data_IF_574979944276
#
_entry.id   IF_574979944276
#
_cell.length_a   1.000
_cell.length_b   1.000
_cell.length_c   1.000
_cell.angle_alpha   90.00
_cell.angle_beta   90.00
_cell.angle_gamma   90.00
#
_symmetry.space_group_name_H-M   'P 1'
#
loop_
_entity.id
_entity.type
_entity.pdbx_description
1 polymer ?
#
# COMPACT_ATOMS: atom_id res chain seq x y z
N UNK A 1 -43.90 -7.43 -4.10
CA UNK A 1 -43.96 -8.58 -3.29
C UNK A 1 -43.93 -8.29 -2.00
N UNK A 2 -44.41 -9.14 -1.52
CA UNK A 2 -44.97 -9.30 0.27
C UNK A 2 -43.24 -9.02 1.22
N UNK A 3 -43.47 -9.09 2.05
CA UNK A 3 -41.87 -8.54 2.67
C UNK A 3 -41.54 -10.27 3.37
N UNK A 4 -42.38 -11.63 3.67
CA UNK A 4 -42.46 -12.63 4.16
C UNK A 4 -42.48 -13.47 3.09
N UNK A 5 -42.69 -12.96 2.15
CA UNK A 5 -42.34 -13.77 0.66
C UNK A 5 -40.65 -13.72 0.24
N UNK A 6 -40.56 -12.48 0.14
CA UNK A 6 -39.03 -12.18 -0.16
C UNK A 6 -38.00 -12.49 0.89
N UNK A 7 -38.11 -12.52 2.04
CA UNK A 7 -37.21 -13.15 3.02
C UNK A 7 -37.15 -14.50 2.75
N UNK A 8 -38.36 -15.17 2.62
CA UNK A 8 -38.10 -17.29 2.34
C UNK A 8 -37.60 -17.48 0.86
N UNK A 9 -38.14 -16.50 0.43
CA UNK A 9 -37.13 -16.57 -0.99
C UNK A 9 -35.86 -16.16 -0.71
N UNK A 10 -35.40 -15.03 -0.38
CA UNK A 10 -34.20 -15.31 -0.09
C UNK A 10 -33.04 -15.97 0.95
N UNK A 11 -33.74 -16.63 1.67
CA UNK A 11 -33.17 -17.70 2.12
C UNK A 11 -33.11 -19.03 2.07
N UNK A 12 -34.30 -19.12 1.32
CA UNK A 12 -34.41 -20.48 0.43
C UNK A 12 -32.88 -20.83 -0.87
N UNK A 13 -32.96 -19.47 -1.42
CA UNK A 13 -31.56 -19.39 -2.54
C UNK A 13 -30.33 -20.06 -1.20
N UNK A 14 -30.09 -18.98 -0.14
CA UNK A 14 -28.75 -19.39 -0.18
C UNK A 14 -29.14 -19.29 1.82
N UNK A 15 -29.09 -20.22 2.06
CA UNK A 15 -29.92 -20.47 3.98
C UNK A 15 -28.71 -19.83 4.58
N UNK A 16 -27.10 -19.88 4.16
CA UNK A 16 -25.66 -19.41 5.09
C UNK A 16 -25.04 -18.10 3.24
N UNK A 17 -24.40 -17.69 4.31
CA UNK A 17 -23.53 -16.93 2.90
C UNK A 17 -22.19 -17.30 3.35
N UNK A 18 -21.93 -18.45 2.72
CA UNK A 18 -20.75 -19.15 2.97
C UNK A 18 -19.37 -18.78 2.51
N UNK A 19 -19.61 -18.17 0.88
CA UNK A 19 -18.73 -17.93 0.29
C UNK A 19 -18.44 -16.49 0.94
N UNK A 20 -19.32 -15.53 1.21
CA UNK A 20 -18.60 -14.56 1.89
C UNK A 20 -17.83 -14.84 3.29
N UNK A 21 -18.19 -15.73 3.97
CA UNK A 21 -17.78 -15.84 5.31
C UNK A 21 -16.71 -16.59 4.74
N UNK A 22 -16.21 -17.00 3.74
CA UNK A 22 -14.63 -18.05 3.66
C UNK A 22 -13.78 -17.08 2.83
N UNK A 23 -14.24 -15.86 1.97
CA UNK A 23 -13.36 -15.16 1.60
C UNK A 23 -13.25 -14.26 3.10
N UNK A 24 -13.99 -13.61 3.80
CA UNK A 24 -13.31 -12.93 4.92
C UNK A 24 -12.31 -13.73 5.58
N UNK A 25 -12.74 -15.04 5.88
CA UNK A 25 -11.87 -15.97 6.81
C UNK A 25 -10.42 -15.52 5.75
N UNK A 26 -10.47 -16.26 4.44
CA UNK A 26 -9.07 -16.31 3.27
C UNK A 26 -8.55 -14.89 3.84
N UNK A 27 -9.12 -13.69 3.47
CA UNK A 27 -8.57 -12.39 3.52
C UNK A 27 -7.66 -12.11 5.22
N UNK A 28 -8.86 -12.27 6.17
CA UNK A 28 -8.07 -12.39 7.81
C UNK A 28 -6.57 -13.33 7.83
N UNK A 29 -6.71 -14.49 7.06
CA UNK A 29 -5.29 -15.43 7.25
C UNK A 29 -4.34 -14.91 6.33
N UNK A 30 -4.31 -14.42 5.57
CA UNK A 30 -3.60 -13.54 4.69
C UNK A 30 -3.08 -12.35 5.01
N UNK A 31 -3.74 -11.47 5.47
CA UNK A 31 -3.43 -10.68 6.75
C UNK A 31 -2.65 -10.84 7.84
N UNK A 32 -2.92 -12.31 8.37
CA UNK A 32 -2.44 -12.43 10.02
C UNK A 32 -0.50 -12.45 9.57
N UNK A 33 -0.78 -13.58 8.30
CA UNK A 33 0.91 -14.08 7.65
C UNK A 33 1.38 -12.69 7.15
N UNK A 34 1.07 -11.58 6.32
CA UNK A 34 1.64 -10.75 5.60
C UNK A 34 2.27 -9.36 6.96
N UNK A 35 1.76 -9.40 8.55
CA UNK A 35 1.60 -8.78 9.26
C UNK A 35 2.84 -9.13 10.21
N UNK A 36 2.67 -10.70 10.41
CA UNK A 36 3.86 -11.74 10.79
C UNK A 36 5.28 -11.27 10.40
N UNK A 37 5.33 -11.11 8.64
CA UNK A 37 6.48 -10.98 7.90
C UNK A 37 6.55 -9.29 8.06
N UNK A 38 5.89 -8.67 8.32
CA UNK A 38 6.32 -6.78 8.33
C UNK A 38 6.77 -6.59 9.75
N UNK A 39 6.61 -6.99 10.73
CA UNK A 39 6.75 -6.96 12.40
C UNK A 39 5.35 -6.37 12.68
N UNK A 40 4.23 -5.76 11.62
CA UNK A 40 3.39 -4.32 12.24
C UNK A 40 2.01 -5.08 11.86
N UNK A 41 1.39 -4.87 12.73
CA UNK A 41 -0.15 -5.27 12.67
C UNK A 41 -0.62 -3.38 11.92
N UNK A 42 -0.37 -2.52 11.92
CA UNK A 42 -1.21 -1.16 11.49
C UNK A 42 -0.94 -0.99 9.91
N UNK A 43 0.12 -0.99 9.71
CA UNK A 43 0.75 -0.81 8.64
C UNK A 43 2.36 -1.65 7.73
N UNK A 44 1.71 -2.81 6.61
CA UNK A 44 2.20 -3.62 6.36
C UNK A 44 3.30 -2.70 5.34
N UNK A 45 4.57 -3.30 5.28
CA UNK A 45 5.73 -2.50 4.38
C UNK A 45 5.37 -2.85 3.07
N UNK A 46 5.40 -1.97 1.92
CA UNK A 46 5.23 -2.13 0.45
C UNK A 46 6.23 -3.32 0.17
N UNK A 47 7.31 -3.74 0.58
CA UNK A 47 7.93 -4.76 0.14
C UNK A 47 7.65 -6.12 0.75
N UNK A 48 7.34 -6.09 1.59
CA UNK A 48 5.97 -6.88 2.32
C UNK A 48 5.09 -7.63 1.35
N UNK A 49 4.28 -6.68 0.61
CA UNK A 49 3.12 -6.52 0.10
C UNK A 49 3.65 -7.02 -1.73
N UNK A 50 4.72 -6.40 -1.91
CA UNK A 50 5.32 -6.46 -3.43
C UNK A 50 5.85 -8.17 -3.56
N UNK A 51 5.95 -8.83 -2.44
CA UNK A 51 6.56 -10.38 -2.70
C UNK A 51 5.63 -11.14 -2.28
N UNK A 52 4.21 -10.70 -0.96
CA UNK A 52 3.47 -11.54 -1.19
C UNK A 52 2.55 -11.29 -2.80
N UNK A 53 2.28 -10.68 -3.60
CA UNK A 53 2.01 -10.60 -4.97
C UNK A 53 1.02 -8.98 -5.32
N UNK A 54 1.38 -7.98 -4.37
CA UNK A 54 0.63 -6.76 -4.54
C UNK A 54 0.33 -6.49 -5.92
N UNK A 55 -0.34 -5.47 -6.37
CA UNK A 55 -1.14 -5.22 -8.19
C UNK A 55 0.28 -4.22 -7.77
N UNK A 56 1.14 -4.31 -9.07
CA UNK A 56 1.85 -3.28 -9.50
C UNK A 56 2.13 -3.50 -10.82
N UNK A 57 1.82 -2.45 -11.87
CA UNK A 57 1.67 -2.78 -13.36
C UNK A 57 3.25 -3.23 -13.98
N UNK A 58 4.40 -2.56 -13.72
CA UNK A 58 5.48 -2.95 -13.87
C UNK A 58 5.77 -4.42 -13.57
N UNK A 59 5.90 -4.85 -12.58
CA UNK A 59 6.19 -6.26 -12.34
C UNK A 59 5.17 -7.08 -13.61
N UNK A 60 3.67 -7.02 -13.31
CA UNK A 60 2.36 -7.62 -13.80
C UNK A 60 2.71 -7.64 -15.60
N UNK A 61 3.45 -6.65 -15.98
CA UNK A 61 3.44 -6.63 -17.59
C UNK A 61 4.93 -7.54 -18.04
N UNK A 62 5.57 -7.62 -16.31
CA UNK A 62 6.94 -8.40 -16.74
C UNK A 62 6.58 -10.17 -17.02
N UNK A 63 4.87 -10.17 -16.82
CA UNK A 63 4.06 -11.80 -17.06
C UNK A 63 3.91 -11.95 -15.60
N UNK A 64 4.35 -11.43 -13.93
CA UNK A 64 3.57 -12.00 -13.07
C UNK A 64 2.08 -11.67 -12.86
N UNK A 65 1.40 -12.12 -14.08
CA UNK A 65 -0.40 -12.22 -13.74
C UNK A 65 -1.01 -12.34 -12.86
N UNK A 66 0.11 -13.72 -12.29
CA UNK A 66 -1.13 -14.63 -10.84
C UNK A 66 -1.04 -12.90 -9.75
N UNK A 67 -0.21 -11.68 -9.85
CA UNK A 67 -0.51 -10.40 -8.68
C UNK A 67 -1.83 -10.04 -8.87
N UNK A 68 -2.53 -10.08 -10.10
CA UNK A 68 -4.08 -9.71 -10.11
C UNK A 68 -4.81 -10.44 -9.11
N UNK A 69 -4.33 -11.75 -8.94
CA UNK A 69 -5.29 -12.41 -8.33
C UNK A 69 -5.27 -12.08 -6.56
N UNK A 70 -3.59 -12.52 -6.64
CA UNK A 70 -3.66 -12.50 -5.17
C UNK A 70 -3.54 -11.17 -4.24
N UNK A 71 -2.99 -9.96 -5.40
CA UNK A 71 -3.49 -8.44 -4.78
C UNK A 71 -4.68 -8.15 -4.11
N UNK A 72 -5.77 -8.94 -4.68
CA UNK A 72 -7.25 -9.18 -4.14
C UNK A 72 -7.68 -9.45 -2.26
N UNK A 73 -6.55 -10.23 -1.87
CA UNK A 73 -6.10 -10.57 -0.48
C UNK A 73 -5.66 -10.27 0.68
N UNK A 74 -4.17 -9.37 -0.31
CA UNK A 74 -3.73 -8.70 0.30
C UNK A 74 -4.39 -7.07 1.48
N UNK A 75 -3.66 -6.96 2.33
CA UNK A 75 -4.16 -5.37 2.71
C UNK A 75 -2.88 -4.58 3.60
N UNK A 76 -3.03 -3.23 3.02
CA UNK A 76 -1.95 -2.67 3.97
C UNK A 76 -1.89 -1.96 5.19
N UNK A 77 -3.13 -2.55 5.96
CA UNK A 77 -2.86 -2.48 7.62
C UNK A 77 -4.46 -2.63 8.15
N UNK A 78 -4.23 -2.90 9.80
CA UNK A 78 -5.60 -3.48 10.65
C UNK A 78 -6.81 -3.08 9.99
N UNK A 79 -6.73 -1.49 9.74
CA UNK A 79 -7.83 -0.26 9.53
C UNK A 79 -8.47 -1.11 7.95
N UNK A 80 -7.30 -0.95 7.28
CA UNK A 80 -7.97 -1.36 6.04
C UNK A 80 -8.62 -2.83 5.59
N UNK A 81 -8.18 -3.64 6.36
CA UNK A 81 -8.54 -4.88 6.25
C UNK A 81 -10.11 -4.79 7.09
N UNK A 82 -10.06 -4.51 8.14
CA UNK A 82 -11.75 -4.20 9.43
C UNK A 82 -12.14 -3.37 7.91
N UNK A 83 -11.98 -2.39 7.23
CA UNK A 83 -13.49 -1.80 6.59
C UNK A 83 -14.03 -2.64 5.00
N UNK A 84 -12.53 -3.12 4.90
CA UNK A 84 -12.99 -4.19 4.01
C UNK A 84 -13.77 -5.70 4.13
N UNK A 85 -13.31 -5.78 5.12
CA UNK A 85 -14.35 -6.84 5.94
C UNK A 85 -15.90 -6.69 6.23
N UNK A 86 -15.94 -4.97 7.31
CA UNK A 86 -17.04 -5.14 7.47
C UNK A 86 -18.40 -4.60 6.33
N UNK A 87 -17.62 -3.71 5.00
CA UNK A 87 -18.36 -3.81 3.82
C UNK A 87 -18.35 -4.98 3.11
N UNK A 88 -17.44 -5.94 2.44
CA UNK A 88 -17.62 -7.20 2.51
C UNK A 88 -18.82 -8.14 3.13
N UNK A 89 -18.99 -8.02 4.60
CA UNK A 89 -20.09 -8.68 5.72
C UNK A 89 -21.29 -8.64 5.41
N UNK A 90 -21.30 -6.65 5.20
CA UNK A 90 -22.63 -6.66 5.24
C UNK A 90 -23.27 -6.61 3.25
N UNK A 91 -22.54 -6.02 2.26
CA UNK A 91 -23.00 -6.39 0.99
C UNK A 91 -22.93 -7.75 0.72
N UNK A 92 -22.02 -8.48 0.75
CA UNK A 92 -21.48 -9.54 0.35
C UNK A 92 -22.74 -10.65 0.88
N UNK A 93 -23.23 -10.55 2.06
CA UNK A 93 -24.33 -11.17 2.01
C UNK A 93 -25.76 -11.70 1.44
N UNK A 94 -25.82 -10.13 1.14
CA UNK A 94 -27.26 -9.61 0.59
C UNK A 94 -26.92 -10.31 -0.81
N UNK A 95 -25.75 -9.67 -1.45
CA UNK A 95 -25.37 -10.39 -2.76
C UNK A 95 -25.46 -11.96 -2.83
N UNK A 96 -24.40 -12.33 -2.38
CA UNK A 96 -24.75 -14.17 -2.33
C UNK A 96 -25.67 -14.29 -1.90
N UNK A 97 -26.84 -14.05 -1.06
CA UNK A 97 -28.46 -14.44 -1.02
C UNK A 97 -29.00 -14.13 -2.43
N UNK A 98 -28.59 -12.67 -3.02
CA UNK A 98 -29.54 -12.86 -3.95
C UNK A 98 -29.24 -13.56 -5.53
N UNK A 99 -28.24 -13.59 -5.94
CA UNK A 99 -27.35 -14.38 -6.81
C UNK A 99 -26.82 -15.52 -6.75
N UNK A 100 -27.13 -16.32 -5.51
CA UNK A 100 -26.58 -17.64 -4.98
C UNK A 100 -24.96 -17.82 -5.34
N UNK A 101 -24.18 -18.58 -4.48
CA UNK A 101 -23.17 -18.63 -4.15
C UNK A 101 -21.61 -19.01 -5.60
N UNK A 102 -22.47 -19.50 -6.47
CA UNK A 102 -21.73 -19.58 -7.43
C UNK A 102 -21.63 -18.41 -8.24
N UNK A 103 -22.78 -17.59 -8.63
CA UNK A 103 -22.87 -16.65 -9.62
C UNK A 103 -22.10 -15.30 -8.56
N UNK A 104 -22.50 -15.22 -6.96
CA UNK A 104 -21.50 -14.16 -6.50
C UNK A 104 -20.02 -14.53 -6.40
N UNK A 105 -19.31 -16.04 -5.95
CA UNK A 105 -17.70 -15.77 -6.45
C UNK A 105 -17.53 -15.43 -7.48
N UNK A 106 -18.07 -15.60 -8.45
CA UNK A 106 -17.89 -15.55 -10.51
C UNK A 106 -17.96 -13.88 -10.30
N UNK A 107 -18.61 -13.08 -9.63
CA UNK A 107 -19.18 -11.47 -9.74
C UNK A 107 -17.51 -10.88 -8.88
N UNK A 108 -17.59 -11.31 -7.27
CA UNK A 108 -16.61 -10.95 -6.19
C UNK A 108 -14.95 -10.84 -7.41
N UNK A 109 -14.60 -12.31 -8.07
CA UNK A 109 -14.04 -12.71 -9.04
C UNK A 109 -12.92 -11.83 -10.04
N UNK A 110 -14.16 -12.02 -10.65
CA UNK A 110 -14.19 -10.86 -12.00
C UNK A 110 -13.96 -9.44 -12.12
N UNK A 111 -14.96 -8.72 -10.88
CA UNK A 111 -14.68 -7.51 -11.11
C UNK A 111 -13.27 -7.26 -9.56
N UNK A 112 -13.38 -7.58 -8.78
CA UNK A 112 -11.60 -7.47 -8.33
C UNK A 112 -10.41 -7.84 -9.36
N UNK A 113 -10.63 -8.30 -10.11
CA UNK A 113 -9.50 -8.79 -11.02
C UNK A 113 -9.51 -7.46 -12.42
N UNK A 114 -11.27 -7.22 -13.04
CA UNK A 114 -11.38 -5.89 -13.28
C UNK A 114 -10.77 -4.35 -12.63
N UNK A 115 -10.93 -4.80 -11.65
CA UNK A 115 -10.69 -3.79 -10.79
C UNK A 115 -9.13 -3.07 -10.58
N UNK A 116 -8.31 -4.35 -10.55
CA UNK A 116 -6.71 -4.17 -10.54
C UNK A 116 -6.46 -4.21 -11.84
N UNK A 117 -6.90 -4.32 -12.57
CA UNK A 117 -6.49 -4.17 -14.46
C UNK A 117 -6.88 -2.42 -14.23
N UNK A 118 -7.91 -1.75 -14.00
CA UNK A 118 -8.59 -0.47 -14.10
C UNK A 118 -7.53 0.44 -13.30
N UNK A 119 -6.87 -0.26 -12.06
CA UNK A 119 -5.60 0.23 -11.15
C UNK A 119 -4.25 0.30 -11.82
N UNK A 120 -4.06 -0.44 -12.84
CA UNK A 120 -3.26 -0.40 -13.18
C UNK A 120 -2.91 0.58 -14.75
N UNK A 121 -4.35 0.47 -14.97
CA UNK A 121 -4.27 1.57 -16.24
C UNK A 121 -4.16 3.00 -15.59
N UNK A 122 -5.11 3.19 -14.70
CA UNK A 122 -5.07 4.56 -14.11
C UNK A 122 -3.62 5.39 -13.31
N UNK A 123 -2.80 4.06 -12.31
CA UNK A 123 -2.13 4.56 -11.78
C UNK A 123 -1.06 3.14 -11.75
N UNK A 124 0.01 3.32 -12.53
CA UNK A 124 0.69 1.87 -13.16
C UNK A 124 1.62 1.92 -12.09
N UNK A 125 2.29 3.13 -11.40
CA UNK A 125 3.54 2.85 -10.77
C UNK A 125 2.96 2.52 -9.41
N UNK A 126 1.41 2.83 -8.55
CA UNK A 126 1.02 2.43 -7.24
C UNK A 126 1.32 1.29 -6.80
N UNK A 127 1.73 0.42 -5.91
CA UNK A 127 1.90 -1.00 -5.10
C UNK A 127 -0.04 -0.75 -4.53
N UNK A 128 -0.95 -1.76 -5.31
CA UNK A 128 -2.25 -1.59 -4.96
C UNK A 128 -2.19 -3.14 -4.19
N UNK A 129 -3.26 -2.71 -3.23
CA UNK A 129 -3.63 -4.37 -2.37
C UNK A 129 -5.02 -3.90 -2.10
N UNK A 130 -5.72 -4.88 -1.57
CA UNK A 130 -7.10 -4.95 -1.29
C UNK A 130 -8.23 -5.55 -1.68
N UNK A 131 -9.31 -5.96 -1.27
CA UNK A 131 -10.77 -6.80 -1.39
C UNK A 131 -11.31 -5.58 -2.43
N UNK A 132 -10.75 -4.32 -1.61
CA UNK A 132 -12.02 -3.23 -1.94
C UNK A 132 -12.44 -3.09 -3.54
N UNK A 133 -11.62 -3.17 -4.73
CA UNK A 133 -12.12 -3.47 -6.19
C UNK A 133 -13.41 -4.55 -6.15
N UNK A 134 -13.23 -5.41 -6.03
CA UNK A 134 -14.05 -6.76 -5.59
C UNK A 134 -15.37 -6.04 -4.63
N UNK A 135 -15.35 -5.53 -3.58
CA UNK A 135 -16.12 -5.38 -3.09
C UNK A 135 -17.11 -4.32 -3.58
N UNK A 136 -16.28 -3.14 -4.49
CA UNK A 136 -17.02 -1.85 -5.38
C UNK A 136 -18.02 -2.98 -6.55
N UNK A 137 -17.65 -3.99 -6.91
CA UNK A 137 -18.20 -4.57 -7.62
C UNK A 137 -18.83 -5.37 -6.99
N UNK A 138 -19.07 -5.44 -5.80
CA UNK A 138 -20.33 -6.41 -4.83
C UNK A 138 -21.39 -5.23 -4.99
N UNK A 139 -20.86 -3.94 -4.34
CA UNK A 139 -22.20 -2.99 -4.43
C UNK A 139 -22.69 -2.73 -5.79
N UNK A 140 -21.90 -2.22 -7.01
CA UNK A 140 -22.11 -2.31 -7.92
C UNK A 140 -23.18 -3.17 -8.37
N UNK A 141 -23.32 -4.69 -8.23
CA UNK A 141 -24.10 -5.87 -8.65
C UNK A 141 -25.24 -5.58 -7.99
N UNK A 142 -25.26 -5.27 -6.21
CA UNK A 142 -26.36 -5.09 -5.89
C UNK A 142 -27.36 -3.78 -6.53
N UNK A 143 -26.71 -2.34 -6.99
CA UNK A 143 -27.55 -1.43 -7.52
C UNK A 143 -28.37 -2.14 -8.96
N UNK A 144 -27.34 -3.08 -9.56
CA UNK A 144 -27.46 -3.45 -11.01
C UNK A 144 -28.86 -4.41 -10.79
N UNK A 145 -28.59 -5.52 -9.39
CA UNK A 145 -29.85 -6.23 -9.40
C UNK A 145 -31.28 -5.76 -9.40
N UNK A 146 -30.96 -4.62 -8.89
CA UNK A 146 -33.01 -3.77 -8.49
C UNK A 146 -33.20 -3.84 -10.12
N UNK A 147 -32.21 -3.26 -10.98
CA UNK A 147 -32.45 -2.60 -12.55
C UNK A 147 -33.01 -3.49 -13.08
N UNK A 148 -32.10 -5.11 -13.15
CA UNK A 148 -32.36 -6.03 -13.68
C UNK A 148 -33.61 -7.01 -13.13
N UNK A 149 -33.63 -7.52 -11.53
CA UNK A 149 -35.44 -7.69 -11.54
C UNK A 149 -35.99 -7.02 -10.98
N UNK A 150 -37.30 -6.09 -11.31
CA UNK A 150 -37.48 -4.89 -11.21
C UNK A 150 -38.94 -6.11 -10.38
N UNK A 151 -39.27 -6.04 -8.87
CA UNK A 151 -40.30 -6.15 -8.12
C UNK A 151 -39.76 -7.47 -7.52
N UNK A 152 -38.44 -8.17 -7.49
CA UNK A 152 -38.22 -9.22 -6.74
C UNK A 152 -38.31 -8.46 -5.44
N UNK A 153 -38.19 -7.21 -5.04
CA UNK A 153 -37.98 -7.22 -3.59
C UNK A 153 -38.96 -5.91 -3.07
N UNK A 154 -39.06 -6.09 -1.79
CA UNK A 154 -40.12 -4.81 -1.32
C UNK A 154 -39.31 -3.29 -1.23
N UNK A 155 -40.19 -1.91 -1.69
CA UNK A 155 -39.86 -1.21 -1.81
C UNK A 155 -39.24 -0.37 -1.15
N UNK A 156 -40.06 -0.39 0.03
CA UNK A 156 -38.70 -0.19 1.30
C UNK A 156 -37.45 -0.89 1.30
N UNK A 157 -37.61 -1.67 1.17
CA UNK A 157 -36.50 -2.83 1.58
C UNK A 157 -35.22 -1.96 0.43
N UNK A 158 -35.27 -1.94 -0.74
CA UNK A 158 -35.36 -1.11 -1.78
C UNK A 158 -34.94 -0.52 -2.03
N UNK A 159 -35.38 0.68 -1.03
CA UNK A 159 -34.93 2.24 -1.21
C UNK A 159 -34.07 2.23 -0.19
N UNK A 160 -33.64 1.55 0.74
CA UNK A 160 -32.65 1.37 2.03
C UNK A 160 -31.63 0.77 1.74
N UNK A 161 -31.40 -0.34 0.38
CA UNK A 161 -30.56 -0.71 0.41
C UNK A 161 -29.67 0.17 -0.78
N UNK A 162 -30.60 0.76 -1.58
CA UNK A 162 -30.00 1.83 -2.71
C UNK A 162 -29.40 3.13 -2.06
N UNK A 163 -29.49 3.87 -1.22
CA UNK A 163 -29.62 4.60 -0.36
C UNK A 163 -28.54 4.42 0.28
N UNK A 164 -27.81 3.49 1.19
CA UNK A 164 -26.83 2.83 2.06
C UNK A 164 -25.95 2.91 0.80
N UNK A 165 -26.11 2.12 -0.44
CA UNK A 165 -24.93 1.38 -1.12
C UNK A 165 -24.45 3.05 -2.14
N UNK A 166 -25.36 3.84 -2.68
CA UNK A 166 -24.93 5.31 -2.53
C UNK A 166 -24.10 6.07 -1.75
N UNK A 167 -24.59 5.89 -0.51
CA UNK A 167 -23.74 6.56 0.44
C UNK A 167 -22.53 5.86 0.73
N UNK A 168 -21.94 4.87 0.73
CA UNK A 168 -20.74 3.79 0.84
C UNK A 168 -20.16 4.49 -0.27
N UNK A 169 -20.77 4.18 -2.01
CA UNK A 169 -19.74 4.61 -3.24
C UNK A 169 -19.37 5.71 -2.80
N UNK A 170 -20.05 6.84 -2.49
CA UNK A 170 -20.17 8.09 -2.75
C UNK A 170 -19.32 8.64 -1.60
N UNK A 171 -18.96 7.86 -0.07
CA UNK A 171 -17.99 8.40 0.78
C UNK A 171 -16.71 8.01 0.37
N UNK A 172 -16.31 6.72 -0.13
CA UNK A 172 -15.32 5.64 0.03
C UNK A 172 -14.66 6.28 -1.70
N UNK A 173 -15.20 6.53 -2.85
CA UNK A 173 -15.16 7.34 -4.14
C UNK A 173 -14.33 8.48 -3.44
N UNK A 174 -15.09 9.96 -2.42
CA UNK A 174 -14.36 10.67 -2.12
C UNK A 174 -13.44 11.24 -0.74
N UNK A 175 -13.50 9.84 -0.26
CA UNK A 175 -12.38 9.38 0.67
C UNK A 175 -11.22 9.34 -0.69
N UNK A 176 -10.99 8.16 -1.42
CA UNK A 176 -9.83 8.35 -2.38
C UNK A 176 -9.64 9.32 -3.33
N UNK A 177 -10.01 10.49 -3.25
CA UNK A 177 -9.63 11.60 -3.91
C UNK A 177 -8.87 12.50 -2.74
N UNK A 178 -9.58 12.43 -1.56
CA UNK A 178 -8.79 12.81 -0.23
C UNK A 178 -7.87 12.59 0.46
N UNK A 179 -7.87 11.43 0.27
CA UNK A 179 -6.92 10.40 1.07
C UNK A 179 -5.77 9.90 0.45
N UNK A 180 -4.23 9.67 0.35
CA UNK A 180 -3.78 9.11 -0.07
C UNK A 180 -3.64 7.20 0.67
N UNK A 181 -3.52 6.56 -0.25
CA UNK A 181 -3.23 5.13 -0.34
C UNK A 181 -4.59 4.60 -0.74
N UNK A 182 -5.67 5.09 -1.07
CA UNK A 182 -6.40 4.45 -1.21
C UNK A 182 -6.85 4.20 -2.99
N UNK A 183 -7.34 3.25 -3.74
CA UNK A 183 -7.05 3.03 -5.05
C UNK A 183 -8.16 3.57 -5.53
N UNK A 184 -8.55 4.67 -6.25
CA UNK A 184 -10.06 4.71 -6.81
C UNK A 184 -10.15 4.16 -8.53
N UNK A 185 -8.79 4.08 -9.24
CA UNK A 185 -8.77 3.34 -10.44
C UNK A 185 -9.43 1.80 -9.73
N UNK A 186 -8.95 0.91 -8.96
CA UNK A 186 -9.98 -0.66 -8.76
C UNK A 186 -11.16 -0.02 -8.03
N UNK A 187 -11.30 0.42 -7.34
CA UNK A 187 -12.73 0.96 -6.94
C UNK A 187 -13.89 1.45 -8.35
N UNK A 188 -13.24 2.29 -8.97
CA UNK A 188 -14.41 2.52 -10.28
C UNK A 188 -14.56 1.33 -11.39
N UNK A 189 -13.33 0.61 -11.24
CA UNK A 189 -13.08 -0.37 -12.26
C UNK A 189 -13.99 -1.66 -12.03
N UNK A 190 -13.86 -1.50 -10.42
CA UNK A 190 -14.70 -3.31 -9.94
C UNK A 190 -15.87 -2.18 -9.74
N UNK A 191 -16.39 -1.18 -9.34
CA UNK A 191 -17.78 -0.95 -9.39
C UNK A 191 -18.22 -1.24 -11.24
N UNK A 192 -18.22 -0.73 -11.75
CA UNK A 192 -18.36 -0.27 -13.23
C UNK A 192 -18.50 -1.79 -13.82
N UNK A 193 -17.05 -2.96 -13.27
CA UNK A 193 -17.31 -4.52 -13.68
C UNK A 193 -18.63 -5.29 -12.95
N UNK A 194 -19.04 -4.32 -11.62
CA UNK A 194 -20.04 -4.86 -11.08
C UNK A 194 -21.19 -4.55 -11.43
N UNK A 195 -21.23 -3.49 -11.72
CA UNK A 195 -23.05 -3.20 -13.05
C UNK A 195 -23.32 -3.88 -13.39
N UNK A 196 -21.78 -4.33 -15.10
CA UNK A 196 -22.51 -4.89 -15.79
C UNK A 196 -22.68 -6.36 -15.61
N UNK A 197 -22.12 -7.09 -14.55
CA UNK A 197 -22.53 -8.68 -14.28
C UNK A 197 -23.22 -8.57 -13.52
N UNK A 198 -23.55 -7.45 -12.38
CA UNK A 198 -24.72 -7.90 -11.72
C UNK A 198 -26.17 -7.54 -12.32
N UNK A 199 -25.97 -6.82 -13.50
CA UNK A 199 -27.33 -6.92 -14.41
C UNK A 199 -27.18 -8.64 -15.72
N UNK A 200 -26.14 -8.81 -16.21
CA UNK A 200 -25.71 -9.77 -16.98
C UNK A 200 -25.98 -11.57 -16.18
N UNK A 201 -25.92 -10.95 -14.86
CA UNK A 201 -25.90 -12.69 -14.32
C UNK A 201 -27.14 -12.52 -12.98
N UNK A 202 -28.16 -11.57 -12.96
CA UNK A 202 -29.09 -11.07 -12.20
C UNK A 202 -30.08 -12.37 -12.64
N UNK A 203 -30.57 -13.33 -11.78
CA UNK A 203 -31.80 -14.08 -12.20
C UNK A 203 -32.78 -13.80 -11.06
N UNK A 204 -34.35 -13.52 -11.28
CA UNK A 204 -35.32 -13.67 -10.28
C UNK A 204 -35.12 -14.80 -9.65
N UNK A 205 -35.65 -14.62 -8.17
CA UNK A 205 -35.58 -14.75 -6.74
C UNK A 205 -36.14 -16.53 -6.62
N UNK A 206 -37.47 -16.89 -7.62
CA UNK A 206 -38.01 -17.88 -7.54
C UNK A 206 -37.25 -18.85 -8.47
N UNK A 207 -36.50 -18.40 -9.63
CA UNK A 207 -35.73 -19.08 -10.26
C UNK A 207 -35.14 -20.55 -9.52
N UNK A 208 -35.25 -21.62 -10.28
CA UNK A 208 -34.71 -23.04 -10.05
C UNK A 208 -32.73 -23.13 -10.47
N UNK A 209 -32.69 -21.75 -11.15
CA UNK A 209 -31.00 -21.84 -11.33
C UNK A 209 -30.99 -20.37 -11.01
N UNK A 210 -29.98 -20.22 -9.92
CA UNK A 210 -28.91 -19.11 -9.44
C UNK A 210 -28.38 -18.71 -10.52
N UNK A 211 -27.61 -19.15 -11.17
CA UNK A 211 -26.58 -18.97 -12.22
C UNK A 211 -26.82 -19.41 -13.49
N UNK A 212 -27.06 -18.62 -14.90
CA UNK A 212 -27.28 -19.21 -16.17
C UNK A 212 -26.52 -18.49 -17.27
N UNK A 213 -24.99 -19.09 -17.38
CA UNK A 213 -23.90 -18.02 -18.02
C UNK A 213 -24.36 -17.97 -19.45
N UNK A 214 -25.12 -19.27 -19.96
CA UNK A 214 -25.48 -19.26 -21.82
C UNK A 214 -26.38 -18.12 -21.73
N UNK A 215 -27.35 -17.19 -20.80
CA UNK A 215 -28.43 -16.34 -21.27
C UNK A 215 -27.52 -15.27 -21.58
N UNK A 216 -27.63 -14.86 -22.96
CA UNK A 216 -27.22 -13.07 -23.68
C UNK A 216 -26.94 -12.41 -22.98
N UNK A 217 -27.34 -12.13 -21.84
CA UNK A 217 -27.62 -10.72 -20.93
C UNK A 217 -26.04 -11.34 -20.37
N UNK A 218 -25.77 -12.58 -19.91
CA UNK A 218 -24.13 -12.61 -18.78
C UNK A 218 -23.46 -12.80 -20.06
N UNK A 219 -23.79 -13.61 -21.25
CA UNK A 219 -22.26 -13.54 -22.56
C UNK A 219 -22.13 -11.64 -22.65
N UNK A 220 -22.76 -10.91 -22.81
CA UNK A 220 -22.59 -9.40 -23.07
C UNK A 220 -22.35 -9.19 -21.67
N UNK A 221 -22.41 -8.96 -20.35
CA UNK A 221 -22.06 -8.55 -19.94
C UNK A 221 -20.30 -9.23 -19.44
N UNK A 222 -20.07 -10.48 -19.30
CA UNK A 222 -18.80 -11.28 -19.42
C UNK A 222 -17.77 -10.22 -21.21
N UNK A 223 -18.46 -10.40 -22.15
CA UNK A 223 -17.80 -9.79 -23.24
C UNK A 223 -17.22 -8.24 -22.97
N UNK A 224 -18.29 -7.68 -22.13
CA UNK A 224 -18.18 -5.95 -22.08
C UNK A 224 -16.68 -5.96 -20.89
N UNK A 225 -17.11 -6.47 -19.77
CA UNK A 225 -15.64 -6.39 -18.70
C UNK A 225 -14.29 -6.93 -19.56
N UNK A 226 -14.54 -8.08 -20.17
CA UNK A 226 -13.57 -8.42 -21.25
C UNK A 226 -12.79 -7.76 -21.66
N UNK A 227 -13.30 -7.24 -22.83
CA UNK A 227 -13.23 -6.38 -23.58
C UNK A 227 -12.73 -4.77 -23.31
N UNK A 228 -13.39 -4.61 -22.34
CA UNK A 228 -12.89 -2.67 -21.53
C UNK A 228 -11.59 -3.16 -20.75
N UNK A 229 -11.70 -4.58 -19.83
CA UNK A 229 -10.16 -4.94 -19.48
C UNK A 229 -9.10 -5.18 -19.84
N UNK A 230 -9.21 -5.90 -21.10
CA UNK A 230 -8.42 -6.16 -22.27
C UNK A 230 -7.75 -4.62 -23.16
N UNK A 231 -8.54 -3.61 -23.10
CA UNK A 231 -8.41 -2.66 -23.71
C UNK A 231 -7.83 -2.10 -22.71
N UNK A 232 -8.29 -1.88 -21.47
CA UNK A 232 -7.14 -1.17 -20.49
C UNK A 232 -5.92 -1.54 -20.10
N UNK A 233 -5.79 -3.08 -20.39
CA UNK A 233 -4.41 -3.50 -20.60
C UNK A 233 -2.94 -3.53 -21.03
N UNK A 234 -3.75 -3.13 -22.74
CA UNK A 234 -3.12 -2.70 -23.64
C UNK A 234 -2.58 -1.34 -23.81
N UNK A 235 -3.08 -0.38 -22.65
CA UNK A 235 -3.16 1.19 -22.57
C UNK A 235 -2.39 1.41 -21.11
N UNK A 236 -1.92 0.57 -20.62
CA UNK A 236 -1.06 0.85 -19.21
C UNK A 236 0.32 1.67 -19.48
N UNK A 237 0.13 2.78 -19.03
CA UNK A 237 0.77 3.71 -19.12
C UNK A 237 2.62 3.91 -18.32
N UNK A 238 3.14 2.41 -18.66
CA UNK A 238 4.36 2.59 -18.31
C UNK A 238 5.53 3.22 -19.08
N UNK A 239 5.55 4.21 -19.11
CA UNK A 239 6.52 4.88 -20.23
C UNK A 239 6.93 6.32 -19.29
N UNK A 240 6.28 6.60 -18.39
CA UNK A 240 6.31 7.68 -17.43
C UNK A 240 7.41 7.70 -16.30
N UNK A 241 8.03 8.78 -16.24
CA UNK A 241 9.49 9.51 -15.78
C UNK A 241 9.63 8.51 -14.48
N UNK A 242 8.43 8.34 -13.54
CA UNK A 242 8.58 7.75 -12.33
C UNK A 242 9.12 6.15 -12.29
N UNK A 243 9.55 5.78 -13.32
CA UNK A 243 10.04 4.17 -13.90
C UNK A 243 11.56 3.94 -13.39
N UNK A 244 11.64 3.91 -12.46
CA UNK A 244 12.62 3.42 -11.40
C UNK A 244 11.92 2.06 -10.84
N UNK A 245 11.81 0.99 -10.90
CA UNK A 245 11.93 -0.07 -10.65
C UNK A 245 12.51 0.12 -8.89
N UNK A 246 11.98 0.28 -8.03
CA UNK A 246 12.73 0.04 -6.88
C UNK A 246 11.61 -1.49 -6.13
N UNK A 247 12.47 -2.20 -6.84
CA UNK A 247 12.31 -4.00 -5.81
C UNK A 247 13.08 -3.40 -4.94
N UNK A 248 12.20 -3.47 -3.52
CA UNK A 248 12.80 -3.24 -2.02
C UNK A 248 14.27 -4.58 -2.62
N UNK A 249 15.30 -3.72 -2.64
CA UNK A 249 16.54 -3.91 -3.34
C UNK A 249 17.30 -5.24 -2.53
N UNK A 250 17.67 -5.71 -3.19
CA UNK A 250 18.50 -7.53 -1.97
C UNK A 250 18.91 -6.83 -0.90
N UNK A 251 19.62 -5.86 -0.76
CA UNK A 251 19.98 -4.97 0.53
C UNK A 251 19.26 -4.49 1.48
N UNK A 252 18.24 -4.83 1.76
CA UNK A 252 17.13 -4.88 3.13
C UNK A 252 16.72 -3.65 2.88
N UNK A 253 16.95 -2.55 2.06
CA UNK A 253 16.99 -0.55 2.53
C UNK A 253 17.95 -0.36 2.92
N UNK A 254 19.52 -0.70 2.26
CA UNK A 254 20.52 -0.58 2.60
C UNK A 254 20.71 0.81 2.21
N UNK A 255 20.39 0.62 0.44
CA UNK A 255 20.66 1.95 -0.48
C UNK A 255 19.65 2.81 -0.45
N UNK A 256 18.81 2.97 0.35
CA UNK A 256 17.87 4.21 0.52
C UNK A 256 18.79 4.77 1.79
N UNK A 257 19.04 3.90 3.15
CA UNK A 257 19.81 4.47 4.30
C UNK A 257 21.08 5.26 3.71
N UNK A 258 21.53 4.76 2.97
CA UNK A 258 23.07 5.27 1.87
C UNK A 258 22.60 6.76 1.77
N UNK A 259 21.57 6.44 0.72
CA UNK A 259 20.88 7.69 0.02
C UNK A 259 20.78 9.04 0.77
N UNK A 260 19.66 8.26 2.35
CA UNK A 260 19.49 9.82 3.17
C UNK A 260 20.57 10.09 4.22
N UNK A 261 21.81 9.25 4.35
CA UNK A 261 22.95 9.46 4.82
C UNK A 261 23.78 10.67 4.17
N UNK A 262 23.74 10.64 3.34
CA UNK A 262 24.77 11.27 2.03
C UNK A 262 23.89 12.66 1.83
N UNK A 263 22.49 12.71 1.44
CA UNK A 263 21.70 13.62 1.78
C UNK A 263 21.93 14.66 3.09
N UNK A 264 21.67 14.40 4.26
CA UNK A 264 21.83 14.97 5.61
C UNK A 264 23.00 15.31 5.98
N UNK A 265 24.42 14.36 5.00
CA UNK A 265 25.65 14.68 5.77
C UNK A 265 25.93 15.87 5.01
N UNK A 266 25.29 16.16 3.86
CA UNK A 266 25.84 17.56 3.13
C UNK A 266 25.54 18.86 3.71
N UNK A 267 24.15 18.70 4.82
CA UNK A 267 23.34 19.39 5.39
C UNK A 267 24.07 19.79 6.26
N UNK A 268 24.53 18.81 7.20
CA UNK A 268 25.43 18.86 8.78
C UNK A 268 26.77 19.35 8.77
N UNK A 269 27.52 19.15 7.01
CA UNK A 269 28.79 19.90 6.92
C UNK A 269 28.45 21.26 6.88
N UNK A 270 27.81 21.62 6.13
CA UNK A 270 27.32 23.15 5.80
C UNK A 270 26.49 23.89 7.04
N UNK A 271 26.09 22.99 8.07
CA UNK A 271 25.96 24.08 9.53
C UNK A 271 27.15 24.15 10.15
N UNK A 272 27.60 23.28 10.25
CA UNK A 272 29.49 23.20 11.22
C UNK A 272 29.83 24.40 10.44
N UNK A 273 30.23 24.06 9.15
CA UNK A 273 31.06 25.03 8.93
C UNK A 273 30.93 26.82 8.64
N UNK A 274 28.96 26.59 8.67
CA UNK A 274 28.29 27.92 9.19
C UNK A 274 28.61 28.65 10.93
N UNK A 275 28.36 27.49 11.76
CA UNK A 275 28.38 27.76 12.93
C UNK A 275 30.03 28.16 13.66
N UNK A 276 30.93 27.71 12.55
CA UNK A 276 32.74 28.01 12.97
C UNK A 276 32.46 29.15 12.31
N UNK A 277 31.98 29.36 11.11
CA UNK A 277 32.42 30.69 10.45
C UNK A 277 31.99 32.18 11.53
N UNK A 278 30.15 31.94 11.59
CA UNK A 278 29.39 32.92 13.45
C UNK A 278 30.35 33.14 14.18
N UNK A 279 30.83 32.11 14.45
CA UNK A 279 32.39 32.11 15.70
C UNK A 279 33.64 32.32 15.67
N UNK A 280 34.07 32.64 13.76
CA UNK A 280 35.69 33.29 13.94
C UNK A 280 34.88 34.85 13.31
N UNK A 281 33.58 34.72 12.55
CA UNK A 281 33.36 36.59 12.58
C UNK A 281 32.85 37.35 13.86
N UNK A 282 32.81 36.43 15.17
CA UNK A 282 32.16 36.94 15.97
C UNK A 282 30.81 37.46 16.28
N UNK A 283 29.94 36.65 15.92
CA UNK A 283 28.53 36.72 15.48
C UNK A 283 27.73 36.14 16.29
N UNK A 284 28.41 34.70 16.79
CA UNK A 284 27.89 34.01 18.20
C UNK A 284 29.46 33.79 18.92
N UNK A 285 28.75 33.50 20.20
CA UNK A 285 30.18 33.19 21.49
C UNK A 285 30.27 31.71 21.04
N UNK A 286 31.53 31.19 22.12
CA UNK A 286 32.09 29.80 22.11
C UNK A 286 31.01 29.16 22.40
N UNK A 287 29.98 29.69 23.32
CA UNK A 287 29.17 28.81 24.65
C UNK A 287 27.93 28.56 23.59
N UNK A 288 27.26 29.05 22.82
CA UNK A 288 26.00 29.39 21.84
C UNK A 288 27.01 28.19 20.67
N UNK A 289 28.09 28.08 20.64
CA UNK A 289 28.83 27.64 18.93
C UNK A 289 28.29 26.33 19.88
N UNK A 290 28.99 25.96 20.77
CA UNK A 290 29.35 24.24 21.56
C UNK A 290 27.81 23.73 21.94
N UNK A 291 26.70 24.92 22.49
CA UNK A 291 25.27 24.24 22.78
C UNK A 291 24.78 23.88 21.43
N UNK A 292 25.11 24.61 20.23
CA UNK A 292 24.42 24.44 19.19
C UNK A 292 24.73 23.21 17.69
N UNK A 293 26.25 22.77 18.38
CA UNK A 293 26.71 21.59 18.20
C UNK A 293 26.21 20.44 18.39
N UNK A 294 25.69 20.53 19.77
CA UNK A 294 25.34 19.25 20.62
C UNK A 294 23.86 19.17 20.55
N UNK A 295 22.96 20.20 20.24
CA UNK A 295 21.87 19.92 20.40
C UNK A 295 21.07 19.98 19.00
N UNK A 296 22.09 20.57 18.00
CA UNK A 296 21.28 20.14 16.71
C UNK A 296 22.09 19.43 15.72
N UNK A 297 23.78 19.17 15.79
CA UNK A 297 24.38 18.92 14.94
C UNK A 297 24.57 17.01 15.30
N UNK A 298 24.95 16.92 16.55
CA UNK A 298 25.19 15.75 17.25
C UNK A 298 24.37 14.61 17.19
N UNK A 299 22.82 14.98 17.68
CA UNK A 299 21.80 14.40 17.49
C UNK A 299 21.64 13.79 16.25
N UNK A 300 21.46 14.62 15.06
CA UNK A 300 21.45 13.84 13.85
C UNK A 300 22.14 13.29 13.05
N UNK A 301 23.62 13.42 13.41
CA UNK A 301 24.75 12.05 13.57
C UNK A 301 24.08 10.82 13.74
N UNK A 302 24.02 10.94 15.17
CA UNK A 302 23.40 9.97 16.23
C UNK A 302 22.11 9.15 15.19
N UNK A 303 21.06 10.06 14.53
CA UNK A 303 20.31 9.57 13.63
C UNK A 303 20.88 8.85 12.73
N UNK A 304 21.67 8.90 12.11
CA UNK A 304 22.50 8.43 10.82
C UNK A 304 22.71 7.07 11.52
N UNK A 305 23.60 6.82 12.79
CA UNK A 305 24.31 5.89 13.55
C UNK A 305 23.37 4.73 13.37
N UNK A 306 22.34 5.16 14.17
CA UNK A 306 20.88 4.23 14.44
C UNK A 306 20.26 3.77 13.62
N UNK A 307 20.17 4.32 12.34
CA UNK A 307 19.58 3.78 11.00
C UNK A 307 20.09 2.94 10.67
N UNK A 308 21.45 2.77 10.15
CA UNK A 308 22.19 2.12 9.64
C UNK A 308 22.47 0.79 10.53
N UNK A 309 22.47 1.11 11.69
CA UNK A 309 22.58 0.03 12.87
C UNK A 309 21.43 -0.88 12.88
N UNK A 310 20.35 -0.33 12.56
CA UNK A 310 19.04 -1.54 12.72
C UNK A 310 18.89 -2.13 11.54
N UNK A 311 19.24 -1.84 10.27
CA UNK A 311 19.71 -2.70 8.88
C UNK A 311 20.05 -3.86 9.35
N UNK A 312 19.31 -5.28 9.00
CA UNK A 312 19.66 -6.67 9.19
C UNK A 312 20.17 -6.80 7.83
N UNK A 313 21.42 -7.34 7.35
CA UNK A 313 21.45 -7.29 6.48
C UNK A 313 22.27 -8.98 5.80
N UNK A 314 22.36 -9.86 5.12
CA UNK A 314 22.78 -10.87 4.77
C UNK A 314 24.45 -10.71 5.22
N UNK A 315 25.07 -11.72 5.45
CA UNK A 315 26.98 -11.86 5.30
C UNK A 315 27.24 -11.42 4.45
N UNK A 316 28.08 -11.15 3.91
CA UNK A 316 28.83 -10.57 2.28
C UNK A 316 29.58 -9.21 2.84
N UNK A 317 29.80 -8.33 1.35
CA UNK A 317 30.38 -7.54 1.36
C UNK A 317 29.29 -6.13 1.54
N UNK A 318 28.24 -6.48 1.24
CA UNK A 318 26.82 -5.26 1.70
C UNK A 318 26.93 -5.02 3.08
N UNK A 319 27.23 -6.06 4.00
CA UNK A 319 26.93 -6.09 5.82
C UNK A 319 28.66 -5.33 5.88
N UNK A 320 29.81 -5.64 5.60
CA UNK A 320 30.98 -4.84 5.90
C UNK A 320 30.88 -3.64 5.30
N UNK A 321 30.44 -3.08 4.43
CA UNK A 321 30.00 -1.75 3.53
C UNK A 321 28.89 -1.24 4.84
N UNK A 322 28.16 -2.30 5.31
CA UNK A 322 27.18 -1.18 6.43
C UNK A 322 28.08 -1.08 7.60
N UNK A 323 28.76 -1.67 7.99
CA UNK A 323 29.54 -1.49 9.36
C UNK A 323 30.55 -0.56 9.03
N UNK A 324 30.88 -0.28 8.38
CA UNK A 324 32.20 0.92 7.56
C UNK A 324 31.84 2.42 7.50
N UNK A 325 30.37 2.20 7.04
CA UNK A 325 29.27 3.27 7.21
C UNK A 325 29.11 3.93 8.51
N UNK A 326 28.46 2.92 9.20
CA UNK A 326 27.91 3.04 10.77
C UNK A 326 29.39 4.08 11.23
N UNK A 327 30.67 2.98 11.41
CA UNK A 327 31.95 3.48 11.82
C UNK A 327 31.99 4.96 11.79
N UNK A 328 31.91 5.38 10.17
CA UNK A 328 32.04 6.62 9.46
C UNK A 328 31.02 7.86 10.14
N UNK A 329 29.96 7.32 10.50
CA UNK A 329 28.98 8.30 10.70
C UNK A 329 29.19 8.17 12.43
N UNK A 330 29.57 7.01 13.57
CA UNK A 330 29.95 7.72 14.86
C UNK A 330 31.37 8.29 14.57
N UNK A 331 32.53 8.46 14.17
CA UNK A 331 33.55 9.05 13.79
C UNK A 331 33.07 10.36 13.91
N UNK A 332 31.96 10.79 12.84
CA UNK A 332 31.44 12.07 12.26
C UNK A 332 31.03 13.15 13.55
N UNK A 333 29.97 12.37 14.42
CA UNK A 333 29.50 12.39 15.68
C UNK A 333 30.16 12.76 16.97
N UNK A 334 31.49 12.15 17.11
CA UNK A 334 32.47 12.36 17.75
C UNK A 334 33.20 12.86 18.18
N UNK A 335 33.55 14.05 16.28
CA UNK A 335 34.22 14.84 16.10
C UNK A 335 33.61 16.13 16.45
N UNK A 336 32.40 16.18 16.30
CA UNK A 336 31.16 16.96 16.97
C UNK A 336 31.18 17.16 18.13
N UNK A 337 31.17 16.70 19.06
CA UNK A 337 31.38 16.17 20.25
C UNK A 337 32.43 16.83 20.79
N UNK A 338 33.42 16.31 19.96
CA UNK A 338 34.66 16.82 20.20
C UNK A 338 35.20 18.29 20.65
N UNK A 339 34.47 18.63 19.16
CA UNK A 339 34.65 20.31 18.50
C UNK A 339 34.26 20.85 19.61
N UNK A 340 32.61 20.58 19.99
CA UNK A 340 32.09 21.28 20.76
C UNK A 340 32.75 21.85 22.50
N UNK A 341 33.26 20.60 22.92
CA UNK A 341 34.15 20.27 23.58
C UNK A 341 35.35 21.68 24.42
N UNK A 342 36.10 20.96 23.13
CA UNK A 342 37.12 22.17 22.46
C UNK A 342 37.45 22.97 22.55
N UNK A 343 35.58 23.90 21.98
CA UNK A 343 35.66 25.53 21.78
C UNK A 343 35.03 26.02 22.91
N UNK A 344 34.16 25.33 24.08
CA UNK A 344 33.40 25.75 25.12
C UNK A 344 34.61 25.80 26.17
N UNK A 345 35.32 24.56 26.22
CA UNK A 345 36.75 24.68 26.92
C UNK A 345 37.85 25.43 27.00
N UNK A 346 38.13 25.85 25.69
CA UNK A 346 39.25 26.43 24.95
C UNK A 346 40.37 24.90 25.12
N UNK A 347 39.90 23.56 24.95
CA UNK A 347 40.48 22.64 24.90
C UNK A 347 41.63 22.11 23.96
N UNK A 348 42.84 22.37 23.99
CA UNK A 348 43.29 22.10 22.84
C UNK A 348 43.48 20.95 22.31
N UNK A 349 43.67 19.80 23.93
CA UNK A 349 43.85 18.16 23.54
C UNK A 349 42.10 17.97 23.16
N UNK A 350 41.23 18.18 23.08
CA UNK A 350 40.12 17.85 22.12
C UNK A 350 39.55 18.52 20.84
N UNK A 351 40.72 19.49 20.44
CA UNK A 351 40.51 19.86 19.34
C UNK A 351 41.36 19.15 18.43
N UNK A 352 42.43 18.65 18.73
CA UNK A 352 43.09 17.50 18.46
C UNK A 352 42.61 16.08 18.18
N UNK A 353 41.59 15.88 19.05
CA UNK A 353 40.96 15.03 19.28
C UNK A 353 39.72 15.00 18.24
N UNK A 354 38.81 15.83 17.78
CA UNK A 354 38.02 16.41 16.91
C UNK A 354 39.10 15.78 15.30
N UNK A 355 40.26 16.70 15.00
CA UNK A 355 40.85 16.54 14.20
C UNK A 355 41.12 15.20 14.06
N UNK A 356 41.30 14.44 14.76
CA UNK A 356 41.52 13.15 14.52
C UNK A 356 40.27 12.22 14.14
N UNK A 357 39.40 12.11 14.62
CA UNK A 357 38.32 11.91 14.41
C UNK A 357 37.39 11.99 12.49
N UNK A 358 37.87 13.54 12.73
CA UNK A 358 37.42 13.74 11.67
C UNK A 358 38.67 13.01 9.98
N UNK A 359 39.59 13.16 10.49
CA UNK A 359 41.23 12.57 9.87
C UNK A 359 40.91 10.98 9.40
N UNK A 360 40.33 10.20 10.60
CA UNK A 360 39.93 9.06 10.73
C UNK A 360 38.51 8.92 9.52
N UNK A 361 37.50 9.46 9.57
CA UNK A 361 36.40 9.44 8.79
C UNK A 361 36.98 9.72 7.71
N UNK A 362 37.22 10.61 7.01
CA UNK A 362 37.99 10.65 5.79
C UNK A 362 38.98 9.68 4.77
N UNK A 363 40.01 9.03 6.16
CA UNK A 363 40.31 7.99 5.49
C UNK A 363 39.19 6.71 5.55
N UNK A 364 38.84 6.57 6.15
CA UNK A 364 37.53 5.33 5.80
C UNK A 364 36.48 6.00 4.52
N UNK A 365 36.39 6.85 4.40
CA UNK A 365 35.42 7.48 3.11
C UNK A 365 36.65 7.09 2.07
N UNK A 366 37.65 7.25 1.98
CA UNK A 366 38.74 7.14 0.56
C UNK A 366 38.78 5.65 0.25
N UNK A 367 39.16 4.81 1.01
CA UNK A 367 38.85 3.53 0.83
C UNK A 367 38.06 2.73 0.49
N UNK A 368 36.84 3.30 1.09
CA UNK A 368 35.43 3.09 0.43
C UNK A 368 34.98 3.35 -0.59
N UNK A 369 35.60 3.99 -1.98
CA UNK A 369 35.72 4.51 -3.10
C UNK A 369 36.94 3.85 -3.74
N UNK A 370 37.85 3.48 -2.93
CA UNK A 370 39.31 2.97 -3.64
C UNK A 370 38.40 1.32 -4.22
N UNK A 371 38.01 0.93 -3.36
CA UNK A 371 36.85 -0.96 -3.58
C UNK A 371 35.72 -0.90 -3.92
#
# INVERSE_FOLDING_TARGET
MEHDRFLDLLFARSRRANVTMVLIALNALVFVVSAGMSGNLMQISSPVLLTLGANHAPLVMQGEVWRLLAAMFLHGGLLHIGFNMFALYQAGQIVERLFGARAFLLLYLAAGLAGNVASMWWNPQAVSVGASGAVFGVYGALLAYVRAQPGSMPISVFNQIRSSTLAFIGYSLFAGFALPGIDNGAHVGGLVAGLALGYGLAQPLDSARSLHLGSPRALIALLLVAVASGWMWHRVPLGQPGARLVRAPSDGGFGRAVEQMTGEEGKLVARTDGLLDNLRRRKIDAAQAADDLRREVVPRWQVQVDAMSQLHLPDGLMEQRRQQLVRYAELRRDAMIALADAIQKNDKSRMEAANAFQQEADRLIDEMRAD
#
